data_IF_359987251440
#
_entry.id   IF_359987251440
#
_cell.length_a   1.000
_cell.length_b   1.000
_cell.length_c   1.000
_cell.angle_alpha   90.00
_cell.angle_beta   90.00
_cell.angle_gamma   90.00
#
_symmetry.space_group_name_H-M   'P 1'
#
loop_
_entity.id
_entity.type
_entity.pdbx_description
1 polymer ?
#
# COMPACT_ATOMS: atom_id res chain seq x y z
N UNK A 1 -13.44 -2.15 -23.43
CA UNK A 1 -12.95 -0.98 -23.04
C UNK A 1 -13.02 -0.96 -21.52
N UNK A 2 -11.85 -0.59 -20.92
CA UNK A 2 -12.19 -0.83 -19.20
C UNK A 2 -13.11 0.66 -18.51
N UNK A 3 -13.87 0.59 -18.20
CA UNK A 3 -14.89 1.19 -17.02
C UNK A 3 -14.14 1.58 -15.77
N UNK A 4 -14.67 3.36 -15.58
CA UNK A 4 -14.06 3.81 -14.57
C UNK A 4 -14.28 3.04 -13.41
N UNK A 5 -14.43 2.48 -12.05
CA UNK A 5 -14.78 1.68 -11.02
C UNK A 5 -13.81 2.58 -9.90
N UNK A 6 -14.20 2.51 -8.46
CA UNK A 6 -13.73 2.17 -7.67
C UNK A 6 -12.08 1.37 -7.78
N UNK A 7 -12.52 0.09 -8.22
CA UNK A 7 -11.16 -0.78 -7.97
C UNK A 7 -9.84 -0.35 -9.22
N UNK A 8 -10.30 0.64 -10.14
CA UNK A 8 -9.67 1.53 -11.36
C UNK A 8 -9.37 2.22 -10.31
N UNK A 9 -10.10 3.23 -9.70
CA UNK A 9 -9.39 4.00 -8.69
C UNK A 9 -8.23 3.66 -7.86
N UNK A 10 -8.95 3.03 -7.04
CA UNK A 10 -7.94 2.07 -6.04
C UNK A 10 -6.19 2.06 -7.00
N UNK A 11 -6.51 0.86 -7.97
CA UNK A 11 -5.60 0.17 -8.65
C UNK A 11 -4.48 1.50 -9.42
N UNK A 12 -5.18 3.20 -9.79
CA UNK A 12 -4.64 3.99 -10.02
C UNK A 12 -3.82 4.86 -8.94
N UNK A 13 -4.41 4.67 -7.92
CA UNK A 13 -3.63 4.96 -6.71
C UNK A 13 -2.48 4.08 -6.30
N UNK A 14 -2.63 2.87 -6.36
CA UNK A 14 -1.28 1.91 -6.45
C UNK A 14 -0.14 2.09 -7.94
N UNK A 15 -0.91 2.46 -8.63
CA UNK A 15 0.38 2.96 -9.72
C UNK A 15 0.77 4.00 -9.73
N UNK A 16 0.33 4.99 -8.65
CA UNK A 16 0.79 6.42 -9.03
C UNK A 16 2.35 6.09 -7.60
N UNK A 17 1.81 5.36 -6.81
CA UNK A 17 2.72 5.28 -5.69
C UNK A 17 3.89 4.41 -5.92
N UNK A 18 3.56 2.43 -5.83
CA UNK A 18 4.78 1.90 -6.03
C UNK A 18 4.71 0.98 -7.19
N UNK A 19 3.49 1.37 -8.87
CA UNK A 19 3.88 0.61 -9.55
C UNK A 19 4.65 1.27 -10.36
N UNK A 20 4.55 -0.39 -11.75
CA UNK A 20 5.86 0.34 -12.79
C UNK A 20 4.91 -0.21 -14.19
N UNK A 21 5.23 0.59 -15.04
CA UNK A 21 4.77 0.39 -16.19
C UNK A 21 5.53 0.46 -17.39
N UNK A 22 5.66 -0.53 -18.22
CA UNK A 22 6.91 -0.55 -19.33
C UNK A 22 6.03 -1.28 -20.94
N UNK A 23 5.90 -0.19 -21.44
CA UNK A 23 5.07 -0.44 -23.03
C UNK A 23 6.46 -0.35 -23.57
N UNK A 24 7.17 -1.52 -24.53
CA UNK A 24 8.38 -1.24 -25.35
C UNK A 24 7.02 -1.97 -26.81
N UNK A 25 7.60 -0.95 -28.12
CA UNK A 25 6.85 -0.80 -28.99
C UNK A 25 7.68 -1.19 -30.09
N UNK A 26 7.31 -2.42 -30.98
CA UNK A 26 8.50 -2.41 -32.05
C UNK A 26 9.99 -3.32 -32.09
N UNK A 27 9.31 -4.22 -31.38
CA UNK A 27 10.17 -5.91 -31.48
C UNK A 27 9.09 -6.97 -32.40
N UNK A 28 9.73 -7.98 -32.37
CA UNK A 28 8.80 -9.16 -32.54
C UNK A 28 7.49 -9.59 -31.63
N UNK A 29 7.98 -9.24 -30.71
CA UNK A 29 6.81 -9.02 -29.74
C UNK A 29 6.57 -8.02 -28.70
N UNK A 30 6.02 -7.46 -28.87
CA UNK A 30 6.05 -5.97 -27.94
C UNK A 30 5.92 -6.30 -26.53
N UNK A 31 6.64 -5.51 -25.37
CA UNK A 31 6.52 -5.75 -24.16
C UNK A 31 5.32 -4.54 -23.49
N UNK A 32 4.20 -5.37 -22.62
CA UNK A 32 3.43 -4.79 -21.83
C UNK A 32 3.24 -5.16 -20.69
N UNK A 33 4.13 -4.80 -19.53
CA UNK A 33 4.22 -5.13 -18.16
C UNK A 33 4.29 -4.36 -17.10
N UNK A 34 3.07 -4.67 -16.68
CA UNK A 34 3.01 -4.27 -15.02
C UNK A 34 3.81 -4.45 -14.31
N UNK A 35 3.97 -3.94 -12.81
CA UNK A 35 4.79 -4.48 -11.78
C UNK A 35 4.26 -3.34 -10.28
N UNK A 36 3.83 -3.96 -9.42
CA UNK A 36 3.48 -3.39 -8.15
C UNK A 36 4.34 -3.98 -7.07
N UNK A 37 5.80 -3.27 -6.48
CA UNK A 37 7.00 -3.63 -5.73
C UNK A 37 6.89 -3.18 -4.24
N UNK A 38 7.00 -4.56 -3.78
CA UNK A 38 6.63 -3.74 -1.99
C UNK A 38 7.84 -4.66 -1.57
N UNK A 39 8.22 -4.29 0.31
CA UNK A 39 8.39 -5.08 1.61
C UNK A 39 8.59 -6.18 1.04
N UNK A 40 8.94 -7.08 1.22
CA UNK A 40 8.83 -8.55 1.12
C UNK A 40 8.01 -8.86 2.45
N UNK A 41 8.20 -8.49 3.63
CA UNK A 41 7.98 -8.78 4.87
C UNK A 41 6.47 -8.01 5.15
N UNK A 42 6.64 -6.60 5.00
CA UNK A 42 5.94 -5.40 5.40
C UNK A 42 4.30 -5.60 4.54
N UNK A 43 4.80 -5.77 3.05
CA UNK A 43 4.10 -5.55 2.33
C UNK A 43 3.26 -6.92 1.68
N UNK A 44 3.63 -7.78 2.09
CA UNK A 44 3.21 -9.45 1.78
C UNK A 44 1.35 -9.27 1.95
N UNK A 45 1.10 -9.04 3.42
CA UNK A 45 -0.06 -9.40 3.49
C UNK A 45 -1.40 -7.96 2.45
N UNK A 46 -0.18 -7.39 2.48
CA UNK A 46 -0.95 -6.10 1.42
C UNK A 46 -1.40 -6.18 -0.22
N UNK A 47 0.00 -6.85 -0.81
CA UNK A 47 0.41 -7.30 -2.24
C UNK A 47 -0.58 -8.75 -2.34
N UNK A 48 -0.71 -9.38 -1.46
CA UNK A 48 -1.68 -10.71 -1.60
C UNK A 48 -3.04 -10.05 -1.56
N UNK A 49 -3.51 -10.07 0.21
CA UNK A 49 -4.49 -9.49 0.47
C UNK A 49 -5.77 -8.45 -0.17
N UNK A 50 -4.68 -7.36 -0.86
CA UNK A 50 -5.26 -6.27 -1.31
C UNK A 50 -5.27 -6.16 -2.87
N UNK A 51 -4.02 -6.18 -2.90
CA UNK A 51 -3.39 -5.27 -4.69
C UNK A 51 -4.09 -6.15 -5.25
N UNK A 52 -3.31 -7.49 -4.87
CA UNK A 52 -3.74 -8.67 -6.35
C UNK A 52 -5.48 -8.45 -6.56
N UNK A 53 -6.54 -8.77 -5.40
CA UNK A 53 -7.96 -8.46 -5.92
C UNK A 53 -8.23 -7.52 -6.73
N UNK A 54 -7.28 -6.21 -5.94
CA UNK A 54 -7.56 -5.47 -6.81
C UNK A 54 -7.04 -5.03 -8.37
N UNK A 55 -6.46 -5.77 -8.62
CA UNK A 55 -6.10 -5.72 -10.24
C UNK A 55 -7.41 -6.68 -10.51
N UNK A 56 -7.21 -7.75 -10.19
CA UNK A 56 -8.18 -8.45 -10.66
C UNK A 56 -9.65 -8.12 -11.04
N UNK A 57 -9.97 -6.99 -10.03
CA UNK A 57 -11.23 -7.01 -10.15
C UNK A 57 -11.62 -5.53 -11.29
N UNK A 58 -11.16 -4.99 -11.14
CA UNK A 58 -10.32 -3.62 -12.04
C UNK A 58 -10.43 -4.16 -13.69
N UNK A 59 -9.16 -4.75 -13.92
CA UNK A 59 -9.23 -5.51 -14.76
C UNK A 59 -9.69 -7.02 -15.60
N UNK A 60 -10.13 -7.49 -14.71
CA UNK A 60 -10.72 -9.09 -15.14
C UNK A 60 -9.34 -9.91 -15.52
N UNK A 61 -8.47 -9.77 -14.61
CA UNK A 61 -7.24 -10.68 -14.82
C UNK A 61 -6.80 -11.71 -13.60
N UNK A 62 -6.96 -13.09 -14.18
CA UNK A 62 -6.87 -13.97 -13.74
C UNK A 62 -5.62 -14.83 -12.74
N UNK A 63 -4.78 -14.13 -11.61
CA UNK A 63 -3.62 -14.04 -11.14
C UNK A 63 -2.74 -13.93 -11.50
N UNK A 64 -2.41 -12.34 -11.44
CA UNK A 64 -1.00 -11.65 -11.43
C UNK A 64 0.05 -12.40 -11.07
N UNK A 65 1.09 -12.69 -11.57
CA UNK A 65 2.50 -13.64 -11.02
C UNK A 65 3.21 -12.81 -9.80
N UNK A 66 3.75 -13.77 -9.27
CA UNK A 66 4.18 -12.91 -7.72
C UNK A 66 5.98 -13.23 -8.75
N UNK A 67 7.01 -11.77 -8.23
CA UNK A 67 8.43 -11.90 -8.48
C UNK A 67 9.46 -12.26 -6.87
N UNK A 68 9.92 -12.94 -6.14
CA UNK A 68 10.91 -12.05 -5.42
C UNK A 68 11.83 -12.72 -5.37
N UNK A 69 12.62 -11.13 -4.97
CA UNK A 69 14.27 -11.29 -4.96
C UNK A 69 15.20 -12.14 -4.58
N UNK A 70 16.55 -12.27 -4.85
CA UNK A 70 17.01 -13.73 -4.03
C UNK A 70 17.35 -13.35 -2.71
N UNK A 71 17.34 -11.73 -1.86
CA UNK A 71 17.79 -11.79 -0.73
C UNK A 71 16.42 -11.78 0.15
N UNK A 72 15.03 -12.12 -0.69
CA UNK A 72 14.16 -11.71 -0.01
C UNK A 72 13.50 -10.48 1.11
N UNK A 73 14.05 -9.40 0.71
CA UNK A 73 13.90 -7.62 0.72
C UNK A 73 12.90 -7.52 0.10
N UNK A 74 11.99 -7.35 -0.74
CA UNK A 74 11.14 -7.21 -1.54
C UNK A 74 10.58 -8.09 -2.95
N UNK A 75 9.31 -7.53 -2.66
CA UNK A 75 8.56 -8.56 -3.29
C UNK A 75 7.51 -7.92 -5.02
N UNK A 76 7.53 -8.45 -5.49
CA UNK A 76 6.76 -7.46 -7.14
C UNK A 76 5.48 -8.54 -7.74
N UNK A 77 4.38 -7.85 -7.57
CA UNK A 77 3.20 -8.23 -7.91
C UNK A 77 3.43 -8.12 -9.54
N UNK A 78 3.35 -8.92 -10.58
CA UNK A 78 3.86 -8.91 -12.15
C UNK A 78 2.64 -9.34 -13.02
N UNK A 79 2.47 -9.27 -14.09
CA UNK A 79 1.44 -9.34 -14.93
C UNK A 79 1.97 -8.65 -16.53
N UNK A 80 2.15 -8.94 -18.02
CA UNK A 80 1.67 -8.82 -19.32
C UNK A 80 0.40 -8.51 -19.19
N UNK A 81 -0.30 -7.91 -19.95
CA UNK A 81 -1.37 -7.29 -20.74
C UNK A 81 -1.27 -6.03 -21.37
N UNK A 82 -1.49 -6.10 -22.81
CA UNK A 82 -1.43 -4.87 -23.74
C UNK A 82 -2.93 -4.28 -23.65
N UNK A 83 -4.24 -4.42 -23.19
CA UNK A 83 -4.96 -3.60 -22.92
C UNK A 83 -4.64 -2.93 -22.01
N UNK A 84 -4.75 -3.54 -21.03
CA UNK A 84 -4.78 -2.78 -19.17
C UNK A 84 -3.09 -1.69 -19.60
N UNK A 85 -2.21 -1.74 -20.07
CA UNK A 85 -1.25 -1.21 -19.95
C UNK A 85 -1.38 0.39 -21.30
N UNK A 86 -2.15 -0.21 -22.51
CA UNK A 86 -2.58 1.00 -23.31
C UNK A 86 -3.34 1.56 -22.40
N UNK A 87 -4.68 1.31 -21.88
CA UNK A 87 -5.53 1.99 -20.80
C UNK A 87 -4.68 2.66 -20.10
N UNK A 88 -4.37 2.27 -19.00
CA UNK A 88 -2.91 3.25 -18.04
C UNK A 88 -2.56 3.81 -18.58
N UNK A 89 -1.99 4.12 -20.10
CA UNK A 89 -0.63 5.09 -20.49
C UNK A 89 -1.97 5.86 -21.25
N UNK A 90 -2.61 5.67 -22.18
CA UNK A 90 -3.27 6.80 -23.26
C UNK A 90 -4.80 7.02 -22.65
N UNK A 91 -5.18 6.44 -21.72
CA UNK A 91 -6.75 6.71 -21.65
C UNK A 91 -6.37 7.40 -19.91
N UNK A 92 -5.86 6.42 -19.19
CA UNK A 92 -5.54 7.93 -18.31
C UNK A 92 -4.35 8.10 -17.67
N UNK A 93 -3.58 8.33 -18.88
CA UNK A 93 -2.23 9.38 -18.95
C UNK A 93 -1.21 8.87 -17.80
N UNK A 94 -1.11 7.76 -17.44
CA UNK A 94 0.09 7.19 -16.42
C UNK A 94 1.14 7.07 -17.35
N UNK A 95 2.27 7.69 -17.04
CA UNK A 95 3.61 7.55 -17.96
C UNK A 95 4.26 6.11 -17.95
N UNK A 96 4.46 5.65 -18.92
CA UNK A 96 5.66 4.63 -19.13
C UNK A 96 7.09 4.81 -18.73
N UNK A 97 7.63 4.10 -17.65
CA UNK A 97 8.51 4.40 -17.04
C UNK A 97 8.77 5.38 -15.56
N UNK A 98 9.37 6.37 -15.77
CA UNK A 98 9.33 7.23 -14.23
C UNK A 98 8.40 8.02 -14.13
N UNK A 99 8.43 8.44 -12.81
CA UNK A 99 6.53 9.08 -12.50
C UNK A 99 7.04 10.54 -11.74
N UNK A 100 8.07 11.15 -12.46
CA UNK A 100 8.35 12.67 -12.17
C UNK A 100 7.21 13.65 -12.05
N UNK A 101 6.17 13.71 -13.37
CA UNK A 101 5.26 14.56 -14.00
C UNK A 101 4.28 14.13 -14.17
N UNK A 102 3.74 13.70 -12.57
CA UNK A 102 2.02 12.69 -13.12
C UNK A 102 1.20 13.73 -12.43
N UNK A 103 -0.35 13.55 -13.07
CA UNK A 103 -1.38 13.90 -12.39
C UNK A 103 -2.61 13.21 -12.06
N UNK A 104 -3.19 13.24 -11.18
CA UNK A 104 -4.45 12.18 -10.69
C UNK A 104 -5.40 12.14 -11.97
N UNK A 105 -5.86 11.07 -12.74
CA UNK A 105 -6.26 11.51 -13.97
C UNK A 105 -7.80 12.23 -13.56
N UNK A 106 -7.80 13.21 -14.84
CA UNK A 106 -8.99 14.33 -14.70
C UNK A 106 -10.26 13.61 -14.47
N UNK A 107 -10.84 12.35 -14.64
CA UNK A 107 -12.17 11.56 -14.62
C UNK A 107 -12.27 11.17 -13.00
N UNK A 108 -11.21 10.51 -12.61
CA UNK A 108 -10.97 10.53 -11.04
C UNK A 108 -11.00 10.86 -10.50
N UNK A 109 -10.45 12.72 -10.56
CA UNK A 109 -10.27 13.66 -9.36
C UNK A 109 -11.56 14.10 -9.94
N UNK A 110 -12.40 14.39 -10.46
CA UNK A 110 -13.87 15.30 -10.76
C UNK A 110 -15.02 14.25 -9.98
N UNK A 111 -14.85 13.35 -9.23
CA UNK A 111 -15.48 12.10 -8.82
C UNK A 111 -15.00 11.58 -7.32
N UNK A 112 -15.31 12.46 -6.60
CA UNK A 112 -14.98 11.91 -4.73
C UNK A 112 -15.09 10.43 -4.58
N UNK A 113 -16.06 9.70 -5.50
CA UNK A 113 -16.86 8.20 -4.98
C UNK A 113 -15.24 7.71 -5.52
N UNK A 114 -14.80 7.93 -6.51
CA UNK A 114 -13.14 7.34 -7.08
C UNK A 114 -12.04 8.29 -6.51
N UNK A 115 -11.67 9.34 -6.04
CA UNK A 115 -11.05 10.09 -5.26
C UNK A 115 -11.00 9.44 -4.00
N UNK A 116 -11.64 8.62 -2.82
CA UNK A 116 -11.43 8.11 -2.05
C UNK A 116 -10.86 6.67 -2.37
N UNK A 117 -10.99 5.74 -2.68
CA UNK A 117 -10.10 4.26 -3.13
C UNK A 117 -8.95 4.80 -3.18
N UNK A 118 -8.77 5.73 -4.69
CA UNK A 118 -7.36 6.50 -5.43
C UNK A 118 -6.69 7.05 -3.60
N UNK A 119 -6.86 7.85 -2.78
CA UNK A 119 -6.48 8.41 -1.76
C UNK A 119 -6.07 7.28 -0.69
N UNK A 120 -6.96 6.76 -0.64
CA UNK A 120 -6.66 4.95 0.58
C UNK A 120 -5.04 4.64 -0.24
N UNK A 121 -5.23 3.99 -1.26
CA UNK A 121 -4.00 3.16 -2.09
C UNK A 121 -2.95 4.60 -2.17
N UNK A 122 -3.20 5.41 -2.12
CA UNK A 122 -1.74 6.21 -2.04
C UNK A 122 -1.22 6.60 -0.59
N UNK A 123 -2.18 6.39 0.22
CA UNK A 123 -1.36 6.36 1.84
C UNK A 123 -0.88 4.95 1.62
N UNK A 124 -1.46 3.97 1.18
CA UNK A 124 -0.93 2.38 1.43
C UNK A 124 0.43 2.35 0.91
N UNK A 125 0.53 2.86 -0.29
CA UNK A 125 2.37 2.66 -0.85
C UNK A 125 3.68 3.72 -0.47
N UNK A 126 2.90 5.06 -0.36
CA UNK A 126 3.70 6.02 -0.35
C UNK A 126 3.64 6.76 0.92
N UNK A 127 2.57 6.53 1.95
CA UNK A 127 2.03 7.05 2.71
C UNK A 127 2.70 6.22 3.88
N UNK A 128 2.67 7.18 5.71
CA UNK A 128 2.80 6.53 6.65
C UNK A 128 1.65 6.70 7.48
N UNK A 129 1.33 6.10 8.10
CA UNK A 129 0.62 6.03 9.51
C UNK A 129 1.49 5.61 10.50
N UNK A 130 2.17 6.86 11.01
CA UNK A 130 2.35 6.96 12.71
C UNK A 130 2.24 7.47 13.52
N UNK A 131 2.61 7.16 14.76
CA UNK A 131 2.69 7.83 16.06
C UNK A 131 3.64 8.47 17.01
N UNK A 132 3.85 9.59 16.57
CA UNK A 132 4.56 10.30 17.27
C UNK A 132 4.58 10.79 18.75
N UNK A 133 5.50 11.60 19.79
CA UNK A 133 5.53 12.07 21.06
C UNK A 133 5.58 13.24 20.76
N UNK A 134 5.05 13.71 21.63
CA UNK A 134 5.52 15.35 22.21
C UNK A 134 6.97 15.89 22.57
N UNK A 135 7.64 14.55 22.81
CA UNK A 135 8.81 15.10 23.55
C UNK A 135 9.72 13.10 23.90
N UNK A 136 10.99 13.43 23.82
CA UNK A 136 12.20 12.43 23.49
C UNK A 136 11.82 10.96 24.37
N UNK A 137 11.13 11.13 25.60
CA UNK A 137 10.66 10.41 26.66
C UNK A 137 9.47 10.27 26.92
N UNK A 138 8.41 10.87 26.31
CA UNK A 138 6.90 10.59 26.17
C UNK A 138 6.21 9.74 24.90
N UNK A 139 5.49 8.75 25.57
CA UNK A 139 4.92 7.72 24.34
C UNK A 139 4.54 8.51 23.63
N UNK A 140 4.33 7.25 22.18
CA UNK A 140 3.96 7.84 21.56
C UNK A 140 2.59 7.64 20.50
N UNK A 141 1.85 8.76 21.08
CA UNK A 141 0.43 9.02 20.84
C UNK A 141 -0.28 9.63 20.23
N UNK A 142 0.64 10.60 19.16
CA UNK A 142 0.08 11.73 18.46
C UNK A 142 -0.32 10.93 17.12
N UNK A 143 -0.96 10.57 16.30
CA UNK A 143 -1.46 9.58 15.02
C UNK A 143 -0.81 11.54 14.11
N UNK A 144 -0.50 10.72 13.14
CA UNK A 144 0.00 11.54 12.18
C UNK A 144 0.11 10.51 10.72
N UNK A 145 -0.69 11.19 9.51
CA UNK A 145 -0.46 10.49 8.11
C UNK A 145 0.66 11.53 7.24
N UNK A 146 1.40 10.77 6.87
CA UNK A 146 2.48 11.49 6.28
C UNK A 146 2.24 10.54 4.58
N UNK A 147 1.85 11.80 3.38
CA UNK A 147 2.16 11.10 1.77
C UNK A 147 3.20 11.47 1.71
N UNK A 148 4.48 10.83 0.63
CA UNK A 148 5.23 11.55 0.19
C UNK A 148 5.82 11.03 -1.22
N UNK A 149 5.97 12.36 -2.03
CA UNK A 149 5.99 11.93 -3.51
C UNK A 149 6.87 12.83 -4.46
N UNK A 150 7.35 12.57 -5.53
CA UNK A 150 7.94 13.38 -6.46
C UNK A 150 7.18 14.16 -7.31
N UNK A 151 5.91 13.50 -7.34
CA UNK A 151 5.21 13.88 -8.34
C UNK A 151 4.20 15.35 -7.42
N UNK A 152 4.94 16.42 -7.95
CA UNK A 152 4.21 17.49 -7.13
C UNK A 152 2.82 17.58 -6.53
N UNK A 153 2.29 17.45 -8.25
CA UNK A 153 0.92 18.23 -8.73
C UNK A 153 -0.17 16.93 -8.01
N UNK A 154 0.33 15.76 -8.02
CA UNK A 154 -0.54 14.95 -7.10
C UNK A 154 -1.02 14.86 -6.27
N UNK A 155 -0.40 15.71 -4.84
CA UNK A 155 0.01 15.59 -3.98
C UNK A 155 -0.82 17.14 -3.16
N UNK A 156 -0.74 18.40 -4.37
CA UNK A 156 -1.66 19.12 -4.75
C UNK A 156 -3.06 19.54 -5.04
N UNK A 157 -3.75 18.10 -5.41
CA UNK A 157 -4.65 17.74 -6.40
C UNK A 157 -5.55 16.80 -4.96
N UNK A 158 -4.59 15.59 -4.50
CA UNK A 158 -4.63 15.17 -3.28
C UNK A 158 -5.22 16.05 -1.98
N UNK A 159 -4.09 17.20 -1.80
CA UNK A 159 -4.73 18.19 -0.79
C UNK A 159 -6.06 19.07 -1.05
N UNK A 160 -6.16 19.06 -2.09
CA UNK A 160 -7.35 20.21 -2.96
C UNK A 160 -8.53 19.29 -2.19
N UNK A 161 -8.42 17.85 -2.70
CA UNK A 161 -9.41 16.98 -2.63
C UNK A 161 -10.34 16.85 -1.05
N UNK A 162 -8.72 16.09 -0.54
CA UNK A 162 -9.35 16.48 1.20
C UNK A 162 -9.91 17.89 1.61
N UNK A 163 -8.84 18.85 1.63
CA UNK A 163 -9.71 20.02 1.58
C UNK A 163 -11.29 20.04 1.79
N UNK A 164 -11.57 20.12 0.15
CA UNK A 164 -12.91 20.79 -0.26
C UNK A 164 -13.82 19.34 0.14
N UNK A 165 -13.52 18.13 -0.07
CA UNK A 165 -14.50 17.17 0.13
C UNK A 165 -14.68 16.60 0.98
N UNK A 166 -13.80 16.43 1.92
CA UNK A 166 -14.02 16.29 3.11
C UNK A 166 -13.44 16.90 4.73
N UNK A 167 -13.09 18.15 4.54
CA UNK A 167 -12.82 18.96 5.48
C UNK A 167 -11.46 19.00 6.12
N UNK A 168 -10.64 18.16 5.49
CA UNK A 168 -9.40 17.69 6.09
C UNK A 168 -8.06 18.41 6.11
N UNK A 169 -7.36 19.15 7.32
CA UNK A 169 -6.70 19.99 7.63
C UNK A 169 -5.37 19.27 6.81
N UNK A 170 -4.83 19.28 5.66
CA UNK A 170 -3.67 18.88 5.24
C UNK A 170 -2.57 19.97 5.04
N UNK A 171 -1.06 20.03 5.66
CA UNK A 171 -0.36 20.79 5.34
C UNK A 171 0.67 20.25 4.18
N UNK A 172 0.60 20.67 3.50
CA UNK A 172 1.81 20.60 2.66
C UNK A 172 3.47 21.41 2.26
N UNK A 173 4.28 20.63 2.19
CA UNK A 173 5.88 21.37 1.77
C UNK A 173 6.77 20.43 1.17
N UNK A 174 7.60 21.19 0.78
CA UNK A 174 8.79 20.67 -0.18
C UNK A 174 10.09 20.28 0.67
N UNK A 175 10.57 18.90 0.40
CA UNK A 175 11.89 18.71 1.10
C UNK A 175 13.02 18.37 -0.41
N UNK A 176 14.12 18.99 0.32
CA UNK A 176 15.04 17.80 -1.01
C UNK A 176 15.99 17.02 0.11
N UNK A 177 15.15 15.65 -0.93
CA UNK A 177 15.79 14.06 -0.35
C UNK A 177 17.70 13.90 -1.22
N UNK A 178 18.41 13.90 -0.16
CA UNK A 178 19.53 13.72 -0.56
C UNK A 178 20.09 12.26 -0.01
N UNK A 179 20.32 11.21 -1.08
CA UNK A 179 20.48 9.94 -0.77
C UNK A 179 22.02 9.81 -1.71
N UNK A 180 22.88 9.04 -0.32
CA UNK A 180 24.13 8.91 -1.20
C UNK A 180 24.51 8.29 -2.56
N UNK A 181 25.44 8.87 -3.32
CA UNK A 181 25.63 8.74 -4.29
C UNK A 181 24.16 9.07 -5.89
N UNK A 182 23.28 9.77 -5.52
CA UNK A 182 21.92 9.97 -5.79
C UNK A 182 21.97 11.95 -6.09
N UNK A 183 21.88 12.11 -7.15
CA UNK A 183 21.42 14.06 -7.38
C UNK A 183 19.90 14.06 -6.40
N UNK A 184 20.18 15.19 -5.90
CA UNK A 184 19.05 15.60 -4.63
C UNK A 184 17.89 15.69 -5.84
N UNK A 185 16.67 15.24 -5.42
CA UNK A 185 15.28 15.39 -5.97
C UNK A 185 14.47 15.98 -4.99
N UNK A 186 13.79 16.94 -5.75
CA UNK A 186 12.51 18.07 -4.68
C UNK A 186 11.84 16.40 -4.45
N UNK A 187 11.12 16.18 -3.17
CA UNK A 187 9.95 15.95 -2.76
C UNK A 187 8.89 16.65 -2.20
N UNK A 188 7.61 16.47 -2.76
CA UNK A 188 6.45 16.92 -1.91
C UNK A 188 6.13 16.35 -0.55
N UNK A 189 5.47 16.97 0.44
CA UNK A 189 4.57 15.89 1.84
C UNK A 189 3.88 16.46 1.53
N UNK A 190 2.40 15.90 1.81
CA UNK A 190 1.61 16.02 2.71
C UNK A 190 1.45 15.25 4.21
N UNK A 191 1.01 16.18 4.60
CA UNK A 191 0.61 15.75 6.01
C UNK A 191 -0.71 16.15 6.66
N UNK A 192 -0.73 15.23 7.59
CA UNK A 192 -2.47 15.51 8.24
C UNK A 192 -1.77 15.39 9.68
N UNK A 193 -2.35 16.01 10.77
CA UNK A 193 -1.68 15.97 12.07
C UNK A 193 -2.57 15.96 13.21
N UNK A 194 -4.22 16.51 12.80
CA UNK A 194 -5.23 16.50 13.54
C UNK A 194 -5.87 15.00 13.93
N UNK A 195 -6.33 14.88 15.19
CA UNK A 195 -6.86 13.67 15.23
C UNK A 195 -7.86 13.16 14.81
N UNK A 196 -8.63 14.39 14.81
CA UNK A 196 -10.26 14.80 14.03
C UNK A 196 -9.98 14.43 12.83
N UNK A 197 -9.25 14.89 12.29
CA UNK A 197 -8.89 14.67 10.47
C UNK A 197 -8.19 13.10 10.16
N UNK A 198 -7.64 12.37 11.24
CA UNK A 198 -7.15 11.32 10.79
C UNK A 198 -8.43 10.43 11.21
N UNK A 199 -9.27 10.58 12.09
CA UNK A 199 -10.76 9.96 12.55
C UNK A 199 -11.62 10.17 11.18
N UNK A 200 -11.47 11.81 10.87
CA UNK A 200 -12.22 11.27 9.29
C UNK A 200 -11.86 10.74 8.14
N UNK A 201 -10.38 11.09 8.15
CA UNK A 201 -9.61 9.92 7.01
C UNK A 201 -9.88 8.58 7.20
N UNK A 202 -10.32 8.27 8.48
CA UNK A 202 -10.31 6.64 8.76
C UNK A 202 -11.87 6.48 8.38
N UNK A 203 -12.70 7.16 8.64
CA UNK A 203 -13.86 6.85 8.09
C UNK A 203 -14.38 7.04 7.06
N UNK A 204 -13.64 8.18 6.39
CA UNK A 204 -14.15 8.42 5.05
C UNK A 204 -13.46 7.80 4.20
N UNK A 205 -12.29 7.59 4.18
CA UNK A 205 -11.32 6.75 3.09
C UNK A 205 -10.90 5.68 3.79
N UNK A 206 -10.31 5.20 4.53
CA UNK A 206 -9.92 4.30 5.59
C UNK A 206 -8.84 3.61 4.65
N UNK A 207 -8.08 2.61 5.43
CA UNK A 207 -7.02 2.14 5.57
C UNK A 207 -7.38 0.81 5.15
N UNK A 208 -6.27 0.70 3.45
CA UNK A 208 -6.10 -0.59 3.16
C UNK A 208 -4.76 -1.77 3.29
N UNK A 209 -4.01 -0.96 3.77
CA UNK A 209 -1.88 -1.92 3.96
C UNK A 209 -2.27 -1.93 4.97
N UNK A 210 -2.50 -3.50 5.88
CA UNK A 210 -2.52 -4.42 6.75
C UNK A 210 -1.22 -3.62 7.88
N UNK A 211 0.09 -3.20 6.81
CA UNK A 211 1.12 -2.24 8.60
C UNK A 211 0.47 -1.09 8.30
N UNK A 212 -0.80 -0.74 8.38
CA UNK A 212 -1.20 0.95 8.90
C UNK A 212 -1.96 0.43 9.89
N UNK A 213 -3.23 -0.70 9.37
CA UNK A 213 -4.44 -1.49 9.83
C UNK A 213 -3.58 -1.99 11.43
N UNK A 214 -2.32 -2.88 11.52
CA UNK A 214 -2.23 -3.18 12.57
C UNK A 214 -1.38 -2.17 13.04
N UNK A 215 -0.49 -1.00 13.06
CA UNK A 215 -0.53 0.26 13.86
C UNK A 215 -1.63 1.07 14.48
N UNK A 216 -2.76 1.05 13.80
CA UNK A 216 -4.18 1.54 14.35
C UNK A 216 -4.60 0.59 15.12
N UNK A 217 -4.80 -0.32 15.32
CA UNK A 217 -5.66 -1.71 16.28
C UNK A 217 -4.59 -1.97 17.55
N UNK A 218 -2.86 -1.48 17.19
CA UNK A 218 -2.24 -1.24 18.54
C UNK A 218 -2.39 -0.24 19.40
N UNK A 219 -2.18 0.80 18.75
CA UNK A 219 -2.16 2.20 19.17
C UNK A 219 -3.78 2.04 19.82
N UNK A 220 -5.07 1.44 19.51
CA UNK A 220 -6.01 1.37 20.19
C UNK A 220 -6.33 0.69 21.39
N UNK A 221 -5.45 -0.20 21.25
CA UNK A 221 -5.47 -1.29 22.87
C UNK A 221 -4.67 -0.73 23.63
N UNK A 222 -3.15 -0.14 23.26
CA UNK A 222 -2.41 0.55 24.08
C UNK A 222 -2.66 2.38 24.66
N UNK A 223 -3.16 2.56 23.59
CA UNK A 223 -3.19 4.06 23.42
C UNK A 223 -1.43 4.91 23.20
N UNK A 224 -0.78 4.51 22.35
CA UNK A 224 0.35 4.29 22.27
C UNK A 224 0.74 3.61 20.80
N UNK A 225 1.41 3.64 19.90
CA UNK A 225 2.06 2.40 18.56
C UNK A 225 3.69 2.95 18.50
N UNK A 226 4.79 2.60 18.87
CA UNK A 226 5.83 3.06 19.29
C UNK A 226 6.63 2.49 17.78
N UNK A 227 7.52 3.46 17.45
CA UNK A 227 8.04 3.37 15.90
C UNK A 227 8.48 2.33 15.51
N UNK A 228 9.72 1.82 14.03
CA UNK A 228 10.15 0.74 13.95
C UNK A 228 9.48 -0.95 14.40
N UNK A 229 8.55 -1.13 14.43
CA UNK A 229 7.75 -2.26 14.77
C UNK A 229 7.84 -3.28 13.29
N UNK A 230 8.01 -3.77 13.62
CA UNK A 230 7.49 -4.83 12.23
C UNK A 230 5.72 -5.24 12.32
N UNK A 231 5.85 -5.88 11.18
CA UNK A 231 4.24 -6.09 11.05
C UNK A 231 4.45 -7.57 11.93
N UNK A 232 5.03 -8.52 12.47
CA UNK A 232 5.36 -9.49 12.60
C UNK A 232 5.00 -9.38 14.54
N UNK A 233 5.96 -7.84 14.89
CA UNK A 233 5.64 -7.65 15.87
C UNK A 233 4.37 -7.27 16.52
N UNK A 234 3.87 -6.48 15.56
CA UNK A 234 2.44 -6.26 15.53
C UNK A 234 1.40 -7.42 15.93
N UNK A 235 1.56 -7.79 15.13
CA UNK A 235 0.67 -9.04 15.04
C UNK A 235 0.67 -10.10 16.18
N UNK A 236 2.26 -10.70 16.45
CA UNK A 236 2.07 -11.05 18.07
C UNK A 236 1.40 -10.63 19.05
N UNK A 237 1.71 -9.26 19.21
CA UNK A 237 1.21 -8.66 20.34
C UNK A 237 -0.26 -8.30 20.29
N UNK A 238 -0.81 -8.39 19.02
CA UNK A 238 -2.38 -8.58 19.02
C UNK A 238 -3.08 -9.86 19.19
N UNK A 239 -2.37 -10.89 19.11
CA UNK A 239 -2.42 -12.39 19.11
C UNK A 239 -2.33 -12.87 20.73
N UNK A 240 -1.68 -11.81 20.91
CA UNK A 240 -1.37 -12.24 22.56
C UNK A 240 -0.21 -12.73 23.61
N UNK A 241 0.73 -12.85 22.20
CA UNK A 241 2.14 -13.39 22.49
C UNK A 241 2.79 -13.11 23.46
N UNK A 242 2.72 -11.03 23.05
CA UNK A 242 3.02 -10.76 23.87
C UNK A 242 2.56 -9.84 24.50
N UNK A 243 3.14 -9.09 25.82
CA UNK A 243 2.39 -8.30 26.76
C UNK A 243 2.87 -6.47 26.02
N UNK A 244 3.92 -6.65 25.34
CA UNK A 244 4.86 -5.07 25.06
C UNK A 244 4.92 -5.70 23.59
N UNK A 245 5.11 -4.36 22.57
CA UNK A 245 5.85 -4.47 21.60
C UNK A 245 7.37 -5.43 21.29
N UNK A 246 7.71 -6.02 21.05
CA UNK A 246 9.14 -6.15 20.90
C UNK A 246 8.81 -7.25 19.70
N UNK A 247 10.61 -7.31 19.71
CA UNK A 247 10.86 -8.13 18.65
C UNK A 247 10.19 -9.75 18.59
N UNK A 248 9.36 -10.60 17.54
CA UNK A 248 8.85 -11.47 18.04
C UNK A 248 9.08 -12.25 16.83
N UNK A 249 8.44 -13.60 17.10
CA UNK A 249 8.65 -14.98 16.14
C UNK A 249 7.43 -14.81 15.05
N UNK A 250 7.42 -15.58 14.16
CA UNK A 250 6.35 -15.47 13.31
C UNK A 250 5.10 -16.37 14.08
N UNK A 251 3.97 -16.18 14.09
CA UNK A 251 2.99 -16.47 14.34
C UNK A 251 2.21 -17.42 13.99
N UNK A 252 1.06 -18.25 14.84
CA UNK A 252 0.48 -19.28 14.07
C UNK A 252 -0.58 -19.33 13.03
N UNK A 253 -0.85 -20.40 12.03
CA UNK A 253 -1.29 -20.08 11.06
C UNK A 253 -2.62 -20.09 11.36
N UNK A 254 -3.42 -20.41 12.58
CA UNK A 254 -4.52 -19.95 12.67
C UNK A 254 -5.19 -18.62 13.08
N UNK A 255 -4.00 -17.78 14.16
CA UNK A 255 -4.07 -16.66 14.43
C UNK A 255 -3.62 -15.40 13.22
N UNK A 256 -3.00 -15.69 12.56
CA UNK A 256 -2.82 -15.17 10.77
C UNK A 256 -4.28 -14.68 10.71
N UNK A 257 -4.84 -16.08 10.29
CA UNK A 257 -6.34 -16.13 9.80
C UNK A 257 -7.54 -15.46 10.38
N UNK A 258 -7.29 -15.44 11.74
CA UNK A 258 -8.42 -15.03 12.75
C UNK A 258 -7.86 -13.47 12.83
N UNK A 259 -6.45 -12.89 13.11
CA UNK A 259 -6.55 -11.39 13.04
C UNK A 259 -6.62 -10.83 11.50
N UNK A 260 -6.49 -11.27 10.30
CA UNK A 260 -6.87 -10.97 8.93
C UNK A 260 -8.41 -10.80 9.00
N UNK A 261 -9.02 -11.52 9.58
CA UNK A 261 -10.15 -11.51 9.77
C UNK A 261 -11.06 -10.39 10.55
N UNK A 262 -10.62 -10.12 11.53
CA UNK A 262 -10.53 -9.34 12.36
C UNK A 262 -10.23 -8.03 11.74
N UNK A 263 -9.40 -7.90 11.26
CA UNK A 263 -9.01 -6.79 10.38
C UNK A 263 -10.12 -6.41 9.45
N UNK A 264 -10.44 -7.34 8.19
CA UNK A 264 -10.81 -7.16 7.57
C UNK A 264 -12.64 -6.38 8.04
N UNK A 265 -13.22 -7.36 8.72
CA UNK A 265 -14.43 -7.08 9.50
C UNK A 265 -14.48 -5.51 10.17
N UNK A 266 -13.41 -4.87 10.76
CA UNK A 266 -13.45 -3.70 11.42
C UNK A 266 -12.95 -2.46 10.20
N UNK A 267 -12.42 -2.83 9.40
CA UNK A 267 -11.42 -1.96 8.43
C UNK A 267 -11.97 -2.21 6.89
N UNK A 268 -12.72 -3.43 6.79
CA UNK A 268 -13.36 -3.26 5.60
C UNK A 268 -12.15 -4.37 4.62
N UNK A 269 -10.84 -4.32 4.98
CA UNK A 269 -9.49 -4.88 4.59
C UNK A 269 -8.82 -5.58 5.31
N UNK A 270 -7.67 -6.63 4.72
CA UNK A 270 -7.79 -6.80 3.40
C UNK A 270 -8.83 -7.45 2.53
N UNK A 271 -8.97 -7.79 1.68
CA UNK A 271 -10.11 -7.72 0.42
C UNK A 271 -10.98 -9.48 0.59
N UNK A 272 -9.63 -10.18 1.16
CA UNK A 272 -9.96 -11.46 0.89
C UNK A 272 -9.87 -12.00 2.53
N UNK A 273 -10.30 -13.48 2.84
CA UNK A 273 -10.25 -13.51 3.88
C UNK A 273 -8.95 -14.12 4.57
N UNK A 274 -8.68 -14.72 5.99
CA UNK A 274 -7.65 -14.99 6.57
C UNK A 274 -7.11 -16.56 5.68
N UNK A 275 -7.70 -17.13 5.90
CA UNK A 275 -7.79 -18.73 4.54
C UNK A 275 -7.42 -17.99 3.22
N UNK A 276 -7.74 -17.93 2.77
CA UNK A 276 -7.67 -17.38 1.33
C UNK A 276 -5.66 -16.97 1.42
N UNK A 277 -5.68 -16.05 2.12
CA UNK A 277 -4.57 -15.70 2.19
C UNK A 277 -3.51 -16.66 2.59
N UNK A 278 -3.78 -17.14 3.77
CA UNK A 278 -2.82 -18.50 4.11
C UNK A 278 -2.67 -19.34 3.06
N UNK A 279 -3.95 -19.86 1.89
CA UNK A 279 -3.66 -20.70 0.82
C UNK A 279 -3.10 -19.83 -0.29
N UNK A 280 -3.04 -18.50 -0.71
CA UNK A 280 -2.29 -18.07 -1.47
C UNK A 280 -0.65 -17.75 -0.88
N UNK A 281 -0.06 -17.60 0.11
CA UNK A 281 1.16 -17.87 0.61
C UNK A 281 1.13 -19.11 0.62
N UNK A 282 0.59 -20.32 0.69
CA UNK A 282 1.27 -21.56 0.46
C UNK A 282 1.52 -21.96 -0.67
N UNK A 283 0.75 -21.15 -1.57
CA UNK A 283 0.19 -21.06 -3.25
C UNK A 283 1.99 -20.82 -4.16
N UNK A 284 2.16 -19.28 -3.35
CA UNK A 284 3.62 -18.62 -3.91
C UNK A 284 4.84 -19.62 -3.55
N UNK A 285 4.44 -20.20 -2.11
CA UNK A 285 5.59 -20.90 -1.88
C UNK A 285 6.02 -22.14 -2.38
N UNK A 286 4.87 -22.91 -2.68
CA UNK A 286 5.00 -24.09 -3.36
C UNK A 286 5.66 -23.28 -5.22
N UNK A 287 5.33 -22.65 -5.64
CA UNK A 287 5.19 -22.16 -7.09
C UNK A 287 7.93 -21.45 -6.82
N UNK A 288 7.73 -21.13 -5.87
CA UNK A 288 8.80 -20.12 -5.81
C UNK A 288 9.89 -21.41 -4.92
N UNK A 289 9.20 -22.85 -4.50
CA UNK A 289 10.09 -23.21 -4.02
C UNK A 289 10.48 -24.29 -5.47
N UNK A 290 9.86 -25.22 -6.00
CA UNK A 290 9.84 -25.69 -7.47
C UNK A 290 10.57 -24.89 -8.24
N UNK A 291 10.58 -23.86 -8.48
CA UNK A 291 11.29 -22.83 -9.46
C UNK A 291 12.30 -22.81 -9.21
N UNK A 292 12.93 -22.05 -7.84
CA UNK A 292 13.62 -20.54 -7.81
C UNK A 292 15.28 -21.38 -6.26
N UNK A 293 14.43 -22.39 -5.59
CA UNK A 293 14.85 -22.89 -3.81
C UNK A 293 14.52 -21.21 -3.23
N UNK A 294 13.40 -20.69 -3.54
CA UNK A 294 13.00 -19.60 -2.36
C UNK A 294 11.76 -19.41 -1.96
N UNK A 295 11.31 -18.64 -1.01
CA UNK A 295 10.95 -18.54 0.01
C UNK A 295 10.05 -17.43 0.39
N UNK A 296 8.81 -16.88 0.42
CA UNK A 296 8.26 -15.70 1.16
C UNK A 296 8.83 -15.75 2.82
N UNK A 297 9.32 -14.01 3.00
CA UNK A 297 9.67 -14.36 4.38
C UNK A 297 8.48 -15.08 5.64
N UNK A 298 8.56 -15.20 6.72
CA UNK A 298 8.22 -16.12 7.26
C UNK A 298 7.59 -14.85 8.04
N UNK A 299 5.87 -14.91 7.44
CA UNK A 299 4.99 -14.74 8.70
C UNK A 299 4.07 -15.42 9.73
N UNK A 300 4.20 -16.95 9.46
CA UNK A 300 3.75 -17.50 10.09
C UNK A 300 4.81 -18.50 10.20
N UNK A 301 4.81 -19.25 11.29
CA UNK A 301 5.26 -20.97 11.32
C UNK A 301 4.96 -21.80 10.83
N UNK A 302 5.05 -22.08 9.83
CA UNK A 302 5.05 -23.34 9.40
C UNK A 302 5.64 -24.66 9.38
#
# INVERSE_FOLDING_TARGET
MFHLSPDVAAETGIHIGDGGLSIKRGGPHGSYQYEVTGHALEDQLYLIGTVMPTISAAYNLQRPGFYINPERTWISLRYQNKAVALFKHEILGLPNGRKRNLSIPEALRSDAHLMRPLARELLATDGVLGFYNAGRNNPHKYPRIQIKLKASLVIEQLATFLRADLGISASCRSTLSVHEGRSPSLQQILQINRSEDIETWRREIGFSNPSHISRMMVFEALGECMPRTSIVDRLSFLCGYSSRLATSKPIAPSDLVAMVDRMTTRFGFPRVTGEAILQDIGEINKRLGSNLNRKLPMLVNC
#
